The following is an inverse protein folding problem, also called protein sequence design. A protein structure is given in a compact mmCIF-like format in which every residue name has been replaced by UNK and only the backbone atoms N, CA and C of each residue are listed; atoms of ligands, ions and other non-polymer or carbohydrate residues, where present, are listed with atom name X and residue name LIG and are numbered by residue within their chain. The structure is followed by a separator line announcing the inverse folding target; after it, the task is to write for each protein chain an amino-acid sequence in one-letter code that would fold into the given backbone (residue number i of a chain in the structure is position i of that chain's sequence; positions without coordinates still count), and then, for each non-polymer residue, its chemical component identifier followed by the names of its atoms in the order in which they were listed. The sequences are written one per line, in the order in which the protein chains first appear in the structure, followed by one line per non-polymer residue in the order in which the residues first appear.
data_IF_972555044277
#
_entry.id   IF_972555044277
#
_cell.length_a   1.000
_cell.length_b   1.000
_cell.length_c   1.000
_cell.angle_alpha   90.00
_cell.angle_beta   90.00
_cell.angle_gamma   90.00
#
_symmetry.space_group_name_H-M   'P 1'
#
loop_
_entity.id
_entity.type
_entity.pdbx_description
1 polymer ?
#
# COMPACT_ATOMS: atom_id res chain seq x y z
N UNK A 1 32.42 -13.46 -23.42
CA UNK A 1 31.95 -12.55 -22.79
C UNK A 1 30.71 -12.01 -23.63
N UNK A 2 29.55 -11.97 -23.23
CA UNK A 2 28.26 -11.75 -23.92
C UNK A 2 27.54 -10.28 -23.86
N UNK A 3 27.59 -9.69 -25.04
CA UNK A 3 27.50 -8.11 -25.20
C UNK A 3 25.95 -8.00 -24.38
N UNK A 4 26.27 -6.96 -23.73
CA UNK A 4 25.77 -6.44 -22.77
C UNK A 4 23.89 -6.11 -23.68
N UNK A 5 22.81 -6.53 -23.77
CA UNK A 5 22.07 -5.82 -24.75
C UNK A 5 21.61 -4.26 -24.07
N UNK A 6 21.26 -3.35 -24.95
CA UNK A 6 20.95 -1.91 -24.24
C UNK A 6 19.47 -2.01 -24.07
N UNK A 7 18.96 -1.34 -23.24
CA UNK A 7 17.97 -1.31 -22.71
C UNK A 7 16.82 -0.17 -23.52
N UNK A 8 17.94 0.66 -24.74
CA UNK A 8 16.94 1.67 -25.59
C UNK A 8 17.58 1.33 -26.53
N UNK A 9 16.80 1.82 -27.65
CA UNK A 9 17.07 1.71 -29.34
C UNK A 9 17.51 3.39 -29.61
N UNK A 10 18.62 3.13 -30.37
CA UNK A 10 19.52 4.61 -30.86
C UNK A 10 18.03 5.96 -31.22
N UNK A 11 17.03 5.48 -31.12
CA UNK A 11 15.79 6.77 -31.38
C UNK A 11 15.43 6.59 -29.61
N UNK A 12 15.57 6.01 -28.63
CA UNK A 12 15.25 6.31 -27.22
C UNK A 12 14.09 6.15 -26.85
N UNK A 13 13.39 5.08 -27.95
CA UNK A 13 12.85 4.37 -27.40
C UNK A 13 12.90 2.67 -26.58
N UNK A 14 11.92 2.56 -25.68
CA UNK A 14 12.24 0.84 -25.26
C UNK A 14 12.44 -0.16 -26.39
N UNK A 15 13.89 -1.00 -26.16
CA UNK A 15 14.07 -2.63 -26.88
C UNK A 15 12.53 -2.66 -26.47
N UNK A 16 12.44 -4.17 -27.76
CA UNK A 16 10.67 -5.11 -27.21
C UNK A 16 11.39 -6.02 -26.18
N UNK A 17 12.69 -6.59 -26.19
CA UNK A 17 13.00 -7.12 -24.69
C UNK A 17 12.53 -6.49 -23.75
N UNK A 18 13.09 -5.10 -23.66
CA UNK A 18 13.06 -4.42 -22.52
C UNK A 18 11.75 -3.98 -21.97
N UNK A 19 10.61 -4.00 -23.19
CA UNK A 19 9.40 -3.83 -22.97
C UNK A 19 8.57 -5.38 -21.78
N UNK A 20 8.94 -6.19 -22.89
CA UNK A 20 8.39 -7.65 -21.95
C UNK A 20 9.10 -7.31 -20.89
N UNK A 21 10.56 -7.34 -20.47
CA UNK A 21 10.79 -7.30 -18.94
C UNK A 21 10.03 -6.24 -18.17
N UNK A 22 9.79 -4.84 -18.79
CA UNK A 22 8.97 -4.28 -18.03
C UNK A 22 7.85 -4.47 -17.51
N UNK A 23 6.51 -5.16 -18.34
CA UNK A 23 5.24 -5.80 -18.39
C UNK A 23 5.42 -6.99 -17.55
N UNK A 24 6.30 -7.58 -17.38
CA UNK A 24 6.45 -8.39 -16.09
C UNK A 24 6.77 -7.30 -14.86
N UNK A 25 7.68 -6.96 -14.65
CA UNK A 25 7.49 -5.88 -13.38
C UNK A 25 6.09 -5.00 -13.38
N UNK A 26 5.21 -6.16 -12.90
CA UNK A 26 3.93 -5.16 -12.12
C UNK A 26 4.13 -4.79 -10.60
N UNK A 27 5.12 -4.11 -10.48
CA UNK A 27 5.94 -4.22 -9.23
C UNK A 27 5.07 -3.15 -8.08
N UNK A 28 3.97 -2.58 -8.57
CA UNK A 28 2.94 -1.45 -7.75
C UNK A 28 1.90 -2.73 -7.23
N UNK A 29 1.24 -3.58 -8.25
CA UNK A 29 0.50 -5.07 -7.61
C UNK A 29 1.19 -6.14 -6.88
N UNK A 30 1.52 -6.88 -8.04
CA UNK A 30 2.68 -7.61 -7.51
C UNK A 30 3.56 -7.51 -5.94
N UNK A 31 4.50 -6.59 -5.80
CA UNK A 31 5.03 -6.28 -4.60
C UNK A 31 4.64 -5.50 -3.93
N UNK A 32 3.07 -4.92 -3.79
CA UNK A 32 2.27 -4.52 -3.10
C UNK A 32 1.54 -5.60 -2.13
N UNK A 33 1.09 -6.93 -2.73
CA UNK A 33 0.75 -7.92 -2.49
C UNK A 33 1.63 -8.96 -1.93
N UNK A 34 2.78 -9.02 -1.97
CA UNK A 34 4.16 -10.35 -1.85
C UNK A 34 4.57 -8.93 -1.14
N UNK A 35 4.23 -8.78 0.62
CA UNK A 35 5.06 -8.29 1.56
C UNK A 35 5.31 -6.44 1.45
N UNK A 36 4.86 -6.05 0.23
CA UNK A 36 4.69 -4.37 0.51
C UNK A 36 2.93 -3.86 1.41
N UNK A 37 3.03 -2.58 1.38
CA UNK A 37 1.98 -2.39 2.54
C UNK A 37 0.65 -2.76 2.27
N UNK A 38 0.10 -3.32 1.15
CA UNK A 38 -1.42 -3.81 1.02
C UNK A 38 -1.06 -5.27 1.71
N UNK A 39 -0.41 -6.31 1.51
CA UNK A 39 -0.16 -7.54 1.76
C UNK A 39 0.22 -7.60 3.56
N UNK A 40 0.62 -6.18 3.64
CA UNK A 40 0.80 -6.14 4.95
C UNK A 40 -0.04 -6.18 6.48
N UNK A 41 -1.41 -5.42 5.73
CA UNK A 41 -2.44 -5.16 6.28
C UNK A 41 -2.94 -6.04 7.43
N UNK A 42 -3.08 -6.23 8.91
CA UNK A 42 -3.47 -6.96 9.76
C UNK A 42 -4.36 -6.26 10.50
N UNK A 43 -5.43 -7.57 10.96
CA UNK A 43 -6.53 -6.97 11.57
C UNK A 43 -6.60 -8.10 13.25
N UNK A 44 -6.61 -7.67 14.71
CA UNK A 44 -6.78 -8.32 15.50
C UNK A 44 -7.74 -7.32 16.00
N UNK A 45 -8.58 -8.38 16.92
CA UNK A 45 -9.72 -8.87 17.66
C UNK A 45 -9.35 -8.90 19.28
N UNK A 46 -10.11 -8.02 19.96
CA UNK A 46 -9.74 -8.24 21.82
C UNK A 46 -11.04 -8.19 22.03
N UNK A 47 -11.11 -8.46 23.48
CA UNK A 47 -12.81 -8.19 24.17
C UNK A 47 -13.15 -6.99 23.87
N UNK A 48 -12.58 -6.29 23.96
CA UNK A 48 -12.92 -4.50 24.15
C UNK A 48 -12.48 -3.47 22.80
N UNK A 49 -11.76 -4.36 22.09
CA UNK A 49 -11.41 -3.13 20.89
C UNK A 49 -10.84 -4.53 19.68
N UNK A 50 -11.15 -3.72 18.63
CA UNK A 50 -10.64 -4.55 17.40
C UNK A 50 -9.36 -3.50 16.57
N UNK A 51 -8.38 -3.87 16.41
CA UNK A 51 -7.02 -3.26 15.89
C UNK A 51 -6.64 -3.25 14.01
N UNK A 52 -6.64 -2.57 13.54
CA UNK A 52 -6.29 -2.39 12.31
C UNK A 52 -5.20 -1.71 11.86
N UNK A 53 -3.86 -2.14 10.89
CA UNK A 53 -3.19 -1.48 10.70
C UNK A 53 -2.25 -2.25 10.29
N UNK A 54 -1.06 -2.10 9.98
CA UNK A 54 0.79 -2.06 9.23
C UNK A 54 1.92 -2.25 10.04
N UNK A 55 2.96 -3.44 10.54
CA UNK A 55 4.02 -2.46 10.87
C UNK A 55 4.92 -2.19 10.25
N UNK A 56 4.89 -1.97 8.93
CA UNK A 56 5.58 -1.03 8.01
C UNK A 56 5.45 0.49 8.53
N UNK A 57 6.55 0.72 8.81
CA UNK A 57 6.81 2.22 9.62
C UNK A 57 6.35 3.52 8.64
N UNK A 58 6.75 3.04 6.93
CA UNK A 58 6.10 3.95 6.02
C UNK A 58 4.71 4.21 5.80
N UNK A 59 3.84 2.90 6.37
CA UNK A 59 2.36 3.07 6.14
C UNK A 59 1.91 4.25 6.86
N UNK A 60 2.49 4.35 8.04
CA UNK A 60 1.99 5.84 8.60
C UNK A 60 2.10 6.83 7.74
N UNK A 61 3.41 7.75 7.22
CA UNK A 61 3.56 8.12 6.64
C UNK A 61 2.51 8.17 5.26
N UNK A 62 2.07 7.56 5.22
CA UNK A 62 1.03 7.33 3.59
C UNK A 62 -0.33 7.14 4.08
N UNK A 63 -0.59 7.16 5.32
CA UNK A 63 -1.73 7.56 5.69
C UNK A 63 -2.25 8.74 6.66
N UNK A 64 -1.33 9.68 7.16
CA UNK A 64 -1.35 10.57 7.61
C UNK A 64 -0.65 11.58 6.81
N UNK A 65 0.48 11.43 6.15
CA UNK A 65 1.21 12.52 5.25
C UNK A 65 2.39 12.85 6.21
N UNK A 66 3.25 13.93 5.97
CA UNK A 66 3.93 14.46 6.97
C UNK A 66 5.66 14.60 6.37
N UNK A 67 6.21 14.90 6.83
CA UNK A 67 7.60 15.35 6.59
C UNK A 67 8.38 13.79 6.93
N UNK A 68 9.00 13.59 5.20
CA UNK A 68 9.40 12.63 5.23
C UNK A 68 11.90 12.64 4.34
N UNK A 69 12.14 11.69 4.10
CA UNK A 69 13.17 12.05 3.63
C UNK A 69 14.42 12.54 4.46
N UNK A 70 15.91 12.41 4.32
CA UNK A 70 17.01 12.87 4.94
C UNK A 70 16.76 14.28 5.80
N UNK A 71 16.93 14.43 7.03
CA UNK A 71 16.26 14.84 7.80
C UNK A 71 15.37 15.78 7.63
N UNK A 72 14.13 15.27 7.22
CA UNK A 72 12.86 15.74 6.93
C UNK A 72 12.53 16.68 6.49
N UNK A 73 13.10 16.94 5.05
CA UNK A 73 13.40 17.82 3.93
C UNK A 73 12.20 17.93 2.97
N UNK A 74 11.31 16.74 3.19
CA UNK A 74 9.96 16.47 2.34
C UNK A 74 8.52 16.29 3.01
N UNK A 75 7.80 17.27 2.14
CA UNK A 75 6.50 16.87 2.67
C UNK A 75 5.92 15.75 1.63
N UNK A 76 5.21 15.13 2.63
CA UNK A 76 5.10 14.09 1.46
C UNK A 76 2.97 14.13 2.21
N UNK A 77 2.27 14.26 1.11
CA UNK A 77 0.76 14.64 1.44
C UNK A 77 0.36 12.96 1.63
N UNK A 78 -0.97 13.10 2.30
CA UNK A 78 -1.78 12.22 3.21
C UNK A 78 -2.37 10.96 1.47
N UNK A 79 -2.44 10.39 1.87
CA UNK A 79 -2.59 9.20 1.07
C UNK A 79 -3.36 7.80 1.79
N UNK A 80 -4.71 8.26 2.39
CA UNK A 80 -5.43 7.04 3.48
C UNK A 80 -5.88 6.27 2.79
N UNK A 81 -5.65 5.02 3.37
CA UNK A 81 -5.74 3.51 2.20
C UNK A 81 -6.66 2.53 3.35
N UNK A 82 -6.40 3.10 5.02
CA UNK A 82 -7.38 2.33 5.70
C UNK A 82 -8.89 2.87 5.78
N UNK A 83 -8.75 3.91 5.13
CA UNK A 83 -10.49 4.71 4.76
C UNK A 83 -11.28 4.12 5.43
N UNK A 84 -11.48 4.55 7.74
CA UNK A 84 -12.58 4.41 8.00
C UNK A 84 -12.80 6.02 8.24
N UNK A 85 -13.91 6.39 7.82
CA UNK A 85 -14.65 7.77 7.48
C UNK A 85 -15.53 8.26 8.77
N UNK A 86 -15.99 9.07 9.32
CA UNK A 86 -16.83 9.59 10.32
C UNK A 86 -17.97 8.97 9.82
N UNK A 87 -18.44 9.13 8.42
CA UNK A 87 -19.53 8.50 7.74
C UNK A 87 -19.69 7.05 8.27
N UNK A 88 -18.68 6.25 8.18
CA UNK A 88 -18.81 4.94 8.29
C UNK A 88 -19.17 4.08 9.60
N UNK A 89 -19.19 5.35 10.86
CA UNK A 89 -19.40 4.73 12.19
C UNK A 89 -20.70 4.37 12.80
N UNK A 90 -21.71 4.62 11.87
CA UNK A 90 -23.28 4.26 11.57
C UNK A 90 -23.54 2.62 11.40
N UNK A 91 -22.44 2.24 10.08
CA UNK A 91 -22.38 0.95 9.29
C UNK A 91 -21.91 -0.07 10.41
N UNK A 92 -20.90 0.25 11.20
CA UNK A 92 -19.68 0.01 12.26
C UNK A 92 -20.60 -0.77 13.43
N UNK A 93 -21.29 0.31 13.57
CA UNK A 93 -22.27 0.63 14.73
C UNK A 93 -23.35 -0.86 14.59
N UNK A 94 -23.72 -0.73 13.62
CA UNK A 94 -25.00 -1.94 13.40
C UNK A 94 -24.60 -2.94 13.25
N UNK A 95 -23.43 -3.16 12.54
CA UNK A 95 -22.57 -4.48 12.35
C UNK A 95 -22.52 -4.80 13.95
N UNK A 96 -22.09 -4.11 14.80
CA UNK A 96 -21.46 -5.06 16.16
C UNK A 96 -23.28 -4.97 16.79
N UNK A 97 -24.07 -4.18 16.86
CA UNK A 97 -25.05 -4.15 17.19
C UNK A 97 -26.12 -5.64 16.86
N UNK A 98 -26.31 -6.18 15.46
CA UNK A 98 -26.49 -6.96 14.71
C UNK A 98 -25.82 -8.28 15.34
N UNK A 99 -23.93 -8.14 15.15
CA UNK A 99 -23.61 -9.52 16.14
C UNK A 99 -24.03 -9.39 17.43
N UNK A 100 -24.40 -8.27 18.17
CA UNK A 100 -24.33 -8.79 19.73
C UNK A 100 -26.17 -9.35 19.94
N UNK A 101 -26.79 -8.95 19.20
CA UNK A 101 -27.93 -9.05 19.64
C UNK A 101 -28.59 -10.21 18.71
N UNK A 102 -27.58 -11.52 17.71
CA UNK A 102 -28.30 -12.25 16.95
C UNK A 102 -27.54 -13.80 18.21
N UNK A 103 -26.71 -12.97 18.80
CA UNK A 103 -26.39 -14.65 19.76
C UNK A 103 -27.17 -14.66 20.63
#
# INVERSE_FOLDING_TARGET
MGRKRKPFTKQGKFTEGFRRYLAGKKILIGQGFAGGLLGSINSRAYPDRAEVGTPKIYGAIHQFGGQAGRGKKVNIPARPYLMVQDEDWPEIRTAIQKYLTRG
#
